data_IF_448083409539
#
_entry.id   IF_448083409539
#
_cell.length_a   1.000
_cell.length_b   1.000
_cell.length_c   1.000
_cell.angle_alpha   90.00
_cell.angle_beta   90.00
_cell.angle_gamma   90.00
#
_symmetry.space_group_name_H-M   'P 1'
#
loop_
_entity.id
_entity.type
_entity.pdbx_description
1 polymer ?
#
# COMPACT_ATOMS: atom_id res chain seq x y z
N UNK A 1 -61.50 9.38 -4.42
CA UNK A 1 -61.77 8.98 -5.86
C UNK A 1 -61.21 7.96 -5.76
N UNK A 2 -61.46 7.16 -6.52
CA UNK A 2 -60.50 5.88 -7.86
C UNK A 2 -59.68 6.41 -8.04
N UNK A 3 -59.03 7.76 -8.72
CA UNK A 3 -57.62 7.46 -9.44
C UNK A 3 -56.78 8.00 -8.23
N UNK A 4 -57.24 8.83 -6.98
CA UNK A 4 -55.79 9.42 -5.73
C UNK A 4 -55.68 7.88 -5.27
N UNK A 5 -56.78 7.12 -5.24
CA UNK A 5 -56.24 5.39 -4.23
C UNK A 5 -55.16 4.95 -5.24
N UNK A 6 -55.40 4.89 -6.18
CA UNK A 6 -54.75 4.53 -7.44
C UNK A 6 -53.16 4.86 -7.55
N UNK A 7 -52.76 6.44 -7.82
CA UNK A 7 -52.13 7.15 -7.19
C UNK A 7 -51.01 6.69 -6.06
N UNK A 8 -51.50 6.22 -5.35
CA UNK A 8 -51.36 6.78 -3.73
C UNK A 8 -50.60 4.60 -3.98
N UNK A 9 -51.61 3.86 -4.24
CA UNK A 9 -50.81 2.74 -4.28
C UNK A 9 -49.57 2.53 -5.42
N UNK A 10 -50.03 2.88 -6.42
CA UNK A 10 -48.62 3.12 -7.56
C UNK A 10 -47.16 3.40 -6.33
N UNK A 11 -47.49 4.30 -6.04
CA UNK A 11 -46.75 5.54 -5.38
C UNK A 11 -45.71 4.40 -4.02
N UNK A 12 -46.80 3.46 -3.78
CA UNK A 12 -46.53 3.05 -2.96
C UNK A 12 -45.45 1.54 -2.90
N UNK A 13 -46.45 1.09 -3.96
CA UNK A 13 -45.51 -0.01 -4.92
C UNK A 13 -43.64 0.22 -5.31
N UNK A 14 -44.13 1.36 -5.88
CA UNK A 14 -42.47 2.04 -6.47
C UNK A 14 -41.58 2.10 -5.18
N UNK A 15 -42.30 2.27 -4.24
CA UNK A 15 -41.19 2.93 -2.96
C UNK A 15 -40.59 1.49 -2.46
N UNK A 16 -41.80 0.33 -2.57
CA UNK A 16 -41.56 -1.06 -1.86
C UNK A 16 -40.23 -1.29 -3.33
N UNK A 17 -40.56 -1.42 -4.36
CA UNK A 17 -39.66 -1.81 -4.81
C UNK A 17 -38.12 -1.10 -5.21
N UNK A 18 -38.26 0.13 -5.07
CA UNK A 18 -36.75 0.82 -4.90
C UNK A 18 -36.09 0.13 -3.15
N UNK A 19 -36.94 -0.02 -2.63
CA UNK A 19 -36.48 -0.67 -1.31
C UNK A 19 -35.89 -1.89 -1.56
N UNK A 20 -36.60 -2.90 -2.18
CA UNK A 20 -36.00 -4.20 -2.58
C UNK A 20 -34.71 -4.34 -3.32
N UNK A 21 -34.49 -3.49 -4.62
CA UNK A 21 -33.47 -2.95 -5.09
C UNK A 21 -32.51 -2.40 -4.23
N UNK A 22 -32.20 -1.63 -3.20
CA UNK A 22 -31.74 -1.58 -2.35
C UNK A 22 -31.34 -2.53 -1.48
N UNK A 23 -32.19 -2.93 -1.13
CA UNK A 23 -31.55 -4.45 -0.23
C UNK A 23 -30.20 -5.03 -0.96
N UNK A 24 -31.13 -5.58 -1.98
CA UNK A 24 -30.05 -6.59 -2.75
C UNK A 24 -28.94 -5.73 -3.45
N UNK A 25 -28.89 -4.63 -3.54
CA UNK A 25 -27.37 -3.63 -3.70
C UNK A 25 -26.52 -3.95 -2.77
N UNK A 26 -27.20 -3.53 -1.26
CA UNK A 26 -26.55 -3.45 -0.02
C UNK A 26 -26.16 -5.00 0.37
N UNK A 27 -26.76 -5.87 0.16
CA UNK A 27 -26.39 -7.67 0.26
C UNK A 27 -25.53 -7.95 -0.55
N UNK A 28 -25.39 -7.45 -1.91
CA UNK A 28 -24.04 -7.84 -3.07
C UNK A 28 -22.96 -6.93 -2.46
N UNK A 29 -23.04 -5.68 -2.14
CA UNK A 29 -22.20 -5.06 -1.22
C UNK A 29 -21.15 -5.35 -0.08
N UNK A 30 -22.21 -6.09 0.88
CA UNK A 30 -21.77 -7.01 1.85
C UNK A 30 -21.28 -8.05 1.34
N UNK A 31 -21.57 -9.19 1.07
CA UNK A 31 -21.14 -10.08 0.37
C UNK A 31 -19.47 -9.90 0.12
N UNK A 32 -19.45 -8.96 -1.09
CA UNK A 32 -18.37 -8.85 -1.27
C UNK A 32 -17.04 -8.30 -0.19
N UNK A 33 -17.72 -7.17 0.57
CA UNK A 33 -16.50 -6.63 1.51
C UNK A 33 -16.15 -8.14 2.99
N UNK A 34 -17.34 -9.03 2.64
CA UNK A 34 -17.16 -10.19 3.43
C UNK A 34 -15.98 -10.81 2.99
N UNK A 35 -15.43 -10.90 1.32
CA UNK A 35 -14.83 -11.49 1.27
C UNK A 35 -13.27 -11.23 0.91
N UNK A 36 -13.05 -10.02 1.56
CA UNK A 36 -11.77 -9.44 1.70
C UNK A 36 -11.02 -9.83 2.64
N UNK A 37 -9.90 -10.95 2.52
CA UNK A 37 -9.24 -11.36 4.21
C UNK A 37 -7.90 -11.72 3.54
N UNK A 38 -7.42 -10.61 4.77
CA UNK A 38 -6.02 -10.58 4.09
C UNK A 38 -5.51 -11.96 4.69
N UNK A 39 -4.47 -12.11 4.23
CA UNK A 39 -3.10 -13.59 4.11
C UNK A 39 -2.69 -13.07 5.70
N UNK A 40 -1.75 -14.10 5.96
CA UNK A 40 -1.41 -13.99 7.07
C UNK A 40 0.09 -13.39 6.97
N UNK A 41 0.17 -13.41 8.78
CA UNK A 41 1.47 -11.61 8.98
C UNK A 41 2.86 -12.27 7.87
N UNK A 42 3.28 -11.22 7.41
CA UNK A 42 4.94 -11.38 6.84
C UNK A 42 5.40 -10.30 7.29
N UNK A 43 6.55 -10.19 7.90
CA UNK A 43 7.14 -8.77 8.17
C UNK A 43 7.77 -8.23 7.08
N UNK A 44 8.03 -9.14 5.65
CA UNK A 44 8.79 -8.35 4.51
C UNK A 44 7.94 -7.84 3.61
N UNK A 45 6.43 -8.41 3.62
CA UNK A 45 5.28 -7.81 3.40
C UNK A 45 4.31 -6.84 4.01
N UNK A 46 4.38 -6.04 5.00
CA UNK A 46 3.09 -5.82 5.92
C UNK A 46 1.86 -5.28 5.07
N UNK A 47 2.12 -4.95 4.08
CA UNK A 47 1.00 -4.25 3.15
C UNK A 47 0.38 -5.14 2.03
N UNK A 48 -1.35 -5.54 2.15
CA UNK A 48 -1.49 -6.16 1.49
C UNK A 48 -3.09 -6.05 -0.03
N UNK A 49 -2.91 -5.96 -0.45
CA UNK A 49 -4.39 -5.38 -1.64
C UNK A 49 -4.81 -6.68 -2.03
N UNK A 50 -6.25 -6.59 -1.55
CA UNK A 50 -7.61 -7.98 -1.64
C UNK A 50 -8.84 -7.06 -2.85
N UNK A 51 -9.02 -7.97 -3.28
CA UNK A 51 -10.34 -8.01 -4.42
C UNK A 51 -11.21 -9.28 -3.89
N UNK A 52 -12.63 -8.95 -3.88
CA UNK A 52 -13.56 -9.99 -3.85
C UNK A 52 -14.40 -9.60 -4.82
N UNK A 53 -15.47 -10.51 -4.99
CA UNK A 53 -16.51 -10.19 -5.82
C UNK A 53 -17.88 -11.08 -4.81
N UNK A 54 -19.13 -9.93 -4.76
CA UNK A 54 -20.06 -10.61 -4.27
C UNK A 54 -21.56 -10.22 -5.11
N UNK A 55 -22.47 -11.17 -4.92
CA UNK A 55 -23.80 -11.55 -5.69
C UNK A 55 -24.57 -11.63 -4.53
N UNK A 56 -25.51 -11.49 -4.51
CA UNK A 56 -26.97 -11.55 -4.09
C UNK A 56 -28.09 -11.19 -4.89
N UNK A 57 -29.19 -12.12 -5.09
CA UNK A 57 -29.79 -11.98 -6.05
C UNK A 57 -29.42 -11.71 -7.34
N UNK A 58 -29.66 -10.81 -7.98
CA UNK A 58 -29.81 -10.17 -9.27
C UNK A 58 -28.77 -9.08 -9.25
N UNK A 59 -27.91 -9.11 -8.39
CA UNK A 59 -26.67 -7.57 -7.85
C UNK A 59 -25.49 -8.91 -8.17
N UNK A 60 -24.63 -7.60 -8.52
CA UNK A 60 -23.39 -8.12 -8.44
C UNK A 60 -22.29 -6.62 -8.01
N UNK A 61 -21.76 -7.21 -6.79
CA UNK A 61 -20.60 -6.23 -6.70
C UNK A 61 -18.97 -6.66 -6.64
N UNK A 62 -17.96 -5.59 -6.80
CA UNK A 62 -16.75 -5.25 -6.27
C UNK A 62 -16.35 -5.12 -5.24
N UNK A 63 -15.24 -5.20 -4.57
CA UNK A 63 -14.80 -4.87 -3.58
C UNK A 63 -13.46 -5.01 -3.89
N UNK A 64 -12.45 -3.71 -3.09
CA UNK A 64 -11.38 -3.96 -3.24
C UNK A 64 -10.93 -3.30 -2.09
N UNK A 65 -10.00 -3.86 -1.44
CA UNK A 65 -9.48 -3.75 0.22
C UNK A 65 -7.47 -3.73 0.06
N UNK A 66 -7.15 -2.98 1.27
CA UNK A 66 -5.87 -2.89 1.56
C UNK A 66 -5.92 -3.19 2.78
N UNK A 67 -5.30 -3.78 3.76
CA UNK A 67 -4.73 -4.02 5.19
C UNK A 67 -2.80 -3.88 5.00
N UNK A 68 -2.85 -3.62 6.15
CA UNK A 68 -1.52 -2.99 6.60
C UNK A 68 -0.91 -3.84 8.14
N UNK A 69 -0.25 -4.52 7.96
CA UNK A 69 0.51 -4.98 9.85
C UNK A 69 1.34 -4.34 10.16
N UNK A 70 0.86 -3.60 11.21
CA UNK A 70 1.92 -2.69 12.51
C UNK A 70 2.91 -3.58 13.05
N UNK A 71 2.65 -4.75 13.35
CA UNK A 71 3.70 -5.61 13.93
C UNK A 71 2.84 -7.02 13.83
N UNK A 72 2.55 -8.51 14.43
CA UNK A 72 2.45 -9.49 14.44
C UNK A 72 0.80 -9.71 14.98
N UNK A 73 0.54 -8.84 15.52
CA UNK A 73 -0.99 -8.42 17.08
C UNK A 73 -1.57 -7.26 16.13
N UNK A 74 -1.61 -6.44 15.55
CA UNK A 74 -2.24 -5.48 15.12
C UNK A 74 -1.90 -5.11 13.59
N UNK A 75 -3.34 -5.28 13.62
CA UNK A 75 -3.16 -5.21 11.60
C UNK A 75 -5.05 -3.83 11.50
N UNK A 76 -4.42 -2.85 10.79
CA UNK A 76 -5.73 -2.44 9.80
C UNK A 76 -5.93 -2.73 8.94
N UNK A 77 -7.41 -3.09 8.41
CA UNK A 77 -7.37 -2.81 6.98
C UNK A 77 -8.69 -1.95 6.51
N UNK A 78 -9.08 -1.88 5.12
CA UNK A 78 -10.24 -1.08 5.05
C UNK A 78 -10.22 -1.39 3.02
N UNK A 79 -11.93 -1.08 3.10
CA UNK A 79 -12.49 -1.78 1.91
C UNK A 79 -13.61 -0.99 1.25
N UNK A 80 -13.62 -0.99 0.03
CA UNK A 80 -14.18 -0.46 -0.59
C UNK A 80 -15.22 -1.37 -1.38
N UNK A 81 -16.55 -1.17 -2.07
CA UNK A 81 -17.60 -1.92 -2.82
C UNK A 81 -18.33 -1.19 -3.48
N UNK A 82 -18.06 -1.75 -4.93
CA UNK A 82 -19.35 -0.63 -6.01
C UNK A 82 -20.13 -2.04 -6.69
N UNK A 83 -21.13 -1.64 -6.63
CA UNK A 83 -22.18 -1.89 -7.63
C UNK A 83 -22.27 -1.74 -8.55
N UNK A 84 -22.73 -2.47 -9.45
CA UNK A 84 -22.27 -1.94 -11.44
C UNK A 84 -23.58 -1.65 -11.93
N UNK A 85 -24.42 -0.94 -11.25
CA UNK A 85 -25.72 -0.21 -11.70
C UNK A 85 -25.95 0.53 -12.00
N UNK A 86 -27.31 0.98 -12.85
CA UNK A 86 -27.72 2.42 -13.48
C UNK A 86 -27.25 3.47 -12.24
N UNK A 87 -27.38 3.28 -10.87
CA UNK A 87 -26.75 4.17 -10.36
C UNK A 87 -25.64 3.45 -8.98
N UNK A 88 -24.47 3.75 -9.32
CA UNK A 88 -23.64 3.52 -8.69
C UNK A 88 -23.49 3.24 -7.08
N UNK A 89 -23.86 2.37 -6.27
CA UNK A 89 -24.01 2.34 -5.08
C UNK A 89 -22.40 1.99 -4.37
N UNK A 90 -21.83 2.55 -3.15
CA UNK A 90 -20.83 2.44 -2.73
C UNK A 90 -21.00 2.27 -1.52
N UNK A 91 -20.19 0.76 -0.58
CA UNK A 91 -20.03 0.73 0.49
C UNK A 91 -18.89 0.56 1.20
N UNK A 92 -18.49 1.12 2.31
CA UNK A 92 -16.91 0.91 2.74
C UNK A 92 -16.91 0.52 4.37
N UNK A 93 -15.65 0.18 4.22
CA UNK A 93 -15.23 0.05 5.80
C UNK A 93 -13.69 0.52 6.36
N UNK A 94 -13.34 0.32 7.37
CA UNK A 94 -12.01 0.27 8.16
C UNK A 94 -12.30 -0.48 9.08
N UNK A 95 -11.53 -1.35 9.77
CA UNK A 95 -11.49 -2.15 10.80
C UNK A 95 -10.11 -2.49 11.41
N UNK A 96 -9.90 -2.58 12.76
CA UNK A 96 -8.57 -2.61 13.02
C UNK A 96 -9.02 -4.43 13.76
N UNK A 97 -7.83 -5.23 14.17
CA UNK A 97 -8.01 -6.71 14.30
C UNK A 97 -6.46 -6.19 15.73
N UNK A 98 -6.43 -6.84 16.51
CA UNK A 98 -5.55 -7.16 17.50
C UNK A 98 -5.52 -8.51 17.93
N UNK A 99 -4.34 -8.89 18.29
CA UNK A 99 -4.46 -10.44 19.02
C UNK A 99 -4.14 -10.15 20.14
N UNK A 100 -4.89 -10.94 21.33
CA UNK A 100 -4.66 -10.86 22.90
C UNK A 100 -4.33 -12.63 23.28
N UNK A 101 -3.36 -12.11 24.30
CA UNK A 101 -2.71 -13.11 24.53
C UNK A 101 -1.26 -13.42 24.18
N UNK A 102 -0.82 -14.41 25.12
CA UNK A 102 0.31 -14.57 25.13
C UNK A 102 0.84 -15.50 23.37
N UNK A 103 2.33 -14.58 23.06
CA UNK A 103 2.63 -15.17 21.99
C UNK A 103 3.16 -16.94 22.06
N UNK A 104 2.57 -17.80 21.02
CA UNK A 104 3.03 -19.19 21.25
C UNK A 104 4.75 -19.32 20.95
N UNK A 105 5.84 -18.87 21.44
CA UNK A 105 7.14 -19.51 21.48
C UNK A 105 7.72 -19.42 20.06
N UNK A 106 6.82 -19.22 19.02
CA UNK A 106 7.43 -19.34 17.38
C UNK A 106 7.24 -17.44 17.53
N UNK A 107 8.58 -17.11 18.11
CA UNK A 107 9.14 -15.91 17.56
C UNK A 107 9.14 -15.48 16.12
N UNK A 108 8.09 -14.84 15.79
CA UNK A 108 7.98 -13.99 14.58
C UNK A 108 7.96 -12.38 15.31
N UNK A 109 8.98 -12.18 16.01
CA UNK A 109 9.13 -11.19 16.59
C UNK A 109 9.16 -9.89 16.03
N UNK A 110 8.96 -8.92 16.80
CA UNK A 110 9.28 -7.53 16.26
C UNK A 110 11.12 -7.70 15.74
N UNK A 111 11.78 -8.94 16.53
CA UNK A 111 13.29 -8.89 15.44
C UNK A 111 13.50 -8.79 14.20
N UNK A 112 12.62 -8.81 13.26
CA UNK A 112 12.56 -8.62 11.88
C UNK A 112 12.64 -7.47 11.63
N UNK A 113 11.28 -6.50 11.90
CA UNK A 113 11.29 -5.41 11.76
C UNK A 113 12.76 -4.56 12.33
N UNK A 114 13.09 -4.35 13.66
CA UNK A 114 14.37 -3.88 14.49
C UNK A 114 15.63 -4.40 13.55
N UNK A 115 15.54 -5.66 12.97
CA UNK A 115 16.65 -5.89 11.99
C UNK A 115 16.69 -5.01 10.93
N UNK A 116 15.62 -4.77 10.33
CA UNK A 116 15.63 -4.10 9.10
C UNK A 116 16.11 -2.46 9.31
N UNK A 117 15.32 -2.08 10.37
CA UNK A 117 15.82 -0.96 10.75
C UNK A 117 17.07 -0.74 11.11
N UNK A 118 17.41 -1.72 11.87
CA UNK A 118 19.38 -1.49 12.28
C UNK A 118 20.12 -1.42 10.83
N UNK A 119 19.52 -2.51 9.82
CA UNK A 119 20.30 -3.08 8.66
C UNK A 119 20.00 -1.18 7.76
N UNK A 120 19.42 -0.69 7.79
CA UNK A 120 18.99 0.56 7.27
C UNK A 120 20.13 1.56 7.61
N UNK A 121 19.86 2.00 8.80
CA UNK A 121 20.58 2.77 9.22
C UNK A 121 22.43 2.10 9.43
N UNK A 122 22.32 1.05 9.26
CA UNK A 122 24.01 0.96 9.28
C UNK A 122 24.39 0.87 7.58
N UNK A 123 23.30 1.10 6.67
CA UNK A 123 23.27 0.86 5.55
C UNK A 123 23.74 2.71 5.16
N UNK A 124 23.38 3.58 5.95
CA UNK A 124 23.04 5.13 5.91
C UNK A 124 24.56 5.36 6.23
N UNK A 125 24.60 4.89 7.50
CA UNK A 125 25.90 5.04 7.64
C UNK A 125 26.97 4.77 6.99
N UNK A 126 27.24 3.63 6.01
CA UNK A 126 28.07 3.22 4.97
C UNK A 126 28.56 3.98 4.13
N UNK A 127 26.12 4.51 3.71
CA UNK A 127 26.84 5.37 2.69
C UNK A 127 27.20 6.48 2.65
N UNK A 128 27.43 7.15 3.91
CA UNK A 128 27.56 8.43 4.32
C UNK A 128 29.11 8.58 4.34
N UNK A 129 29.72 7.31 4.87
CA UNK A 129 30.97 6.88 4.80
C UNK A 129 31.82 7.33 3.44
N UNK A 130 30.86 6.07 2.65
CA UNK A 130 31.60 6.01 1.22
C UNK A 130 31.42 7.18 0.18
N UNK A 131 30.64 8.23 0.34
CA UNK A 131 30.48 9.37 -0.30
C UNK A 131 31.52 10.54 0.21
N UNK A 132 32.09 10.69 1.21
CA UNK A 132 33.12 11.39 1.89
C UNK A 132 34.33 10.49 1.54
N UNK A 133 34.61 9.21 1.67
CA UNK A 133 35.75 8.56 0.82
C UNK A 133 36.21 8.99 -0.72
N UNK A 134 34.64 8.98 -1.11
CA UNK A 134 34.25 9.08 -2.95
C UNK A 134 34.54 10.82 -3.04
N UNK A 135 34.57 11.68 -2.69
CA UNK A 135 34.94 13.43 -2.11
C UNK A 135 36.07 13.45 -2.30
N UNK A 136 36.72 13.12 -1.48
CA UNK A 136 38.32 12.91 -0.81
C UNK A 136 39.20 12.28 -2.00
N UNK A 137 38.59 11.03 -2.19
CA UNK A 137 39.40 10.41 -3.77
C UNK A 137 39.15 11.59 -4.98
N UNK A 138 38.05 11.64 -5.38
CA UNK A 138 38.10 13.18 -6.14
C UNK A 138 39.23 14.64 -6.11
N UNK A 139 38.83 14.74 -4.80
CA UNK A 139 39.69 15.47 -4.58
C UNK A 139 41.49 15.14 -4.78
N UNK A 140 41.90 14.10 -4.57
CA UNK A 140 43.26 12.85 -4.59
C UNK A 140 43.37 13.34 -6.33
N UNK A 141 42.35 12.44 -7.10
CA UNK A 141 42.74 12.79 -8.99
C UNK A 141 42.78 13.93 -9.16
N UNK A 142 42.00 15.28 -8.47
CA UNK A 142 42.40 16.49 -8.82
C UNK A 142 43.50 16.94 -8.72
N UNK A 143 44.31 16.88 -7.80
CA UNK A 143 45.66 17.04 -7.09
C UNK A 143 46.52 16.09 -7.96
N UNK A 144 46.73 14.56 -8.66
CA UNK A 144 47.11 14.27 -9.44
C UNK A 144 47.02 14.77 -10.65
N UNK A 145 45.72 15.14 -11.10
CA UNK A 145 45.96 15.89 -12.52
C UNK A 145 46.41 16.92 -12.80
N UNK A 146 46.64 17.96 -11.66
CA UNK A 146 47.35 19.03 -11.71
C UNK A 146 49.08 19.09 -11.74
N UNK A 147 49.04 17.57 -10.74
CA UNK A 147 50.85 17.42 -11.25
C UNK A 147 50.83 16.84 -12.11
N UNK A 148 50.46 16.18 -12.88
CA UNK A 148 50.23 15.62 -14.25
C UNK A 148 50.52 16.44 -15.34
N UNK A 149 49.94 17.43 -15.10
CA UNK A 149 49.99 18.78 -16.34
C UNK A 149 51.38 19.41 -15.98
N UNK A 150 51.84 19.70 -14.63
CA UNK A 150 52.72 20.37 -14.70
C UNK A 150 53.92 19.65 -14.84
N UNK A 151 53.89 18.49 -15.02
CA UNK A 151 54.98 17.46 -15.58
C UNK A 151 54.99 17.71 -16.82
N UNK A 152 53.84 17.52 -17.63
CA UNK A 152 53.43 17.76 -19.19
C UNK A 152 54.02 18.85 -19.36
N UNK A 153 53.96 19.81 -19.15
CA UNK A 153 54.41 21.42 -19.15
C UNK A 153 56.01 21.69 -19.07
N UNK A 154 56.34 20.64 -18.56
CA UNK A 154 58.37 20.69 -17.94
C UNK A 154 58.67 20.01 -18.89
N UNK A 155 57.75 18.48 -19.70
CA UNK A 155 58.56 17.71 -20.57
C UNK A 155 58.61 18.77 -21.73
N UNK A 156 57.50 19.39 -21.98
CA UNK A 156 56.80 20.25 -23.48
C UNK A 156 58.43 21.24 -23.33
N UNK A 157 58.89 22.19 -22.28
CA UNK A 157 59.21 22.76 -22.34
C UNK A 157 60.61 22.46 -22.54
N UNK A 158 61.22 21.23 -22.01
CA UNK A 158 62.69 20.40 -22.35
C UNK A 158 62.92 20.34 -23.47
N UNK A 159 61.67 19.37 -24.12
CA UNK A 159 61.81 19.15 -25.43
C UNK A 159 61.82 20.71 -26.02
N UNK A 160 61.43 21.68 -25.78
CA UNK A 160 61.74 23.06 -26.70
C UNK A 160 62.71 23.58 -26.74
N UNK A 161 63.53 23.18 -25.39
CA UNK A 161 64.95 23.68 -25.43
C UNK A 161 65.71 23.32 -26.50
N UNK A 162 65.60 22.15 -27.14
CA UNK A 162 66.39 21.53 -28.17
C UNK A 162 67.01 21.97 -29.20
#
# INVERSE_FOLDING_TARGET
>A
SGAGIENLRNDVYEKIDNIKDEMRSVGSLSAALAGLHPMQYDPKAPAQVMVALGHYKNRQSVAVGASYYFNDRFMMSTGVALSGEKKTKAMANVGFTLKLGKSSGVTYEEAPLYTIQDEVKRLTVENNKQAKENQELKFQINEQNERIKKLEEKLESLSNKK
#
